data_IF_197887630712
#
_entry.id   IF_197887630712
#
_cell.length_a   1.000
_cell.length_b   1.000
_cell.length_c   1.000
_cell.angle_alpha   90.00
_cell.angle_beta   90.00
_cell.angle_gamma   90.00
#
_symmetry.space_group_name_H-M   'P 1'
#
loop_
_entity.id
_entity.type
_entity.pdbx_description
1 polymer ?
#
# COMPACT_ATOMS: atom_id res chain seq x y z
N UNK A 1 6.67 6.39 5.73
CA UNK A 1 7.77 4.98 5.71
C UNK A 1 6.36 3.77 6.18
N UNK A 2 6.06 4.03 7.29
CA UNK A 2 4.55 2.98 7.82
C UNK A 2 3.68 3.00 6.54
N UNK A 3 3.25 3.91 6.36
CA UNK A 3 2.19 3.19 5.08
C UNK A 3 2.44 2.38 3.37
N UNK A 4 4.21 3.18 3.07
CA UNK A 4 4.60 2.15 2.15
C UNK A 4 5.12 0.97 2.70
N UNK A 5 5.21 0.70 3.85
CA UNK A 5 5.59 -1.03 4.48
C UNK A 5 4.27 -1.32 4.70
N UNK A 6 3.18 -1.40 5.00
CA UNK A 6 1.82 -1.48 4.83
C UNK A 6 1.50 -1.34 2.97
N UNK A 7 1.56 -0.58 2.61
CA UNK A 7 1.32 -0.82 1.07
C UNK A 7 1.63 -1.48 0.82
N UNK A 8 3.19 -2.24 0.44
CA UNK A 8 3.98 -3.06 0.25
C UNK A 8 3.31 -4.69 0.54
N UNK A 9 3.21 -4.94 1.43
CA UNK A 9 2.47 -6.22 2.89
C UNK A 9 1.22 -6.25 2.02
N UNK A 10 0.20 -5.56 1.44
CA UNK A 10 -0.95 -5.67 1.59
C UNK A 10 -1.16 -5.98 0.09
N UNK A 11 -0.81 -4.88 -0.89
CA UNK A 11 -0.82 -4.89 -2.06
C UNK A 11 0.02 -6.09 -2.98
N UNK A 12 1.43 -6.28 -2.75
CA UNK A 12 2.11 -7.84 -2.94
C UNK A 12 1.20 -8.65 -2.81
N UNK A 13 0.44 -8.92 -1.37
CA UNK A 13 -0.33 -10.17 -1.02
C UNK A 13 -1.46 -10.24 -1.78
N UNK A 14 -2.31 -8.92 -2.02
CA UNK A 14 -3.13 -9.09 -2.73
C UNK A 14 -2.99 -9.68 -4.35
N UNK A 15 -1.78 -9.19 -4.97
CA UNK A 15 -1.36 -9.40 -6.36
C UNK A 15 -0.87 -11.16 -6.23
N UNK A 16 -0.30 -11.29 -5.69
CA UNK A 16 -0.48 -12.98 -5.34
C UNK A 16 -1.54 -13.81 -5.25
N UNK A 17 -2.05 -13.63 -4.34
CA UNK A 17 -3.75 -14.09 -4.33
C UNK A 17 -4.53 -14.07 -5.46
N UNK A 18 -4.24 -12.83 -6.23
CA UNK A 18 -5.06 -12.60 -7.39
C UNK A 18 -4.55 -13.94 -9.10
N UNK A 19 -3.06 -13.58 -8.61
CA UNK A 19 -1.88 -14.05 -9.87
C UNK A 19 -3.02 -15.64 -9.36
N UNK A 20 -2.57 -16.12 -8.09
CA UNK A 20 -3.18 -17.47 -8.35
C UNK A 20 -4.41 -17.98 -8.46
N UNK A 21 -5.40 -17.19 -8.50
CA UNK A 21 -6.86 -17.17 -8.66
C UNK A 21 -6.78 -16.33 -10.33
N UNK A 22 -6.14 -16.54 -10.79
CA UNK A 22 -6.47 -15.67 -12.44
C UNK A 22 -7.87 -15.84 -12.94
N UNK A 23 -8.77 -15.16 -13.02
CA UNK A 23 -10.18 -15.25 -13.48
C UNK A 23 -11.21 -15.39 -12.46
N UNK A 24 -10.72 -15.73 -11.37
CA UNK A 24 -12.00 -15.88 -10.53
C UNK A 24 -12.11 -14.77 -10.05
N UNK A 25 -13.00 -14.43 -9.27
CA UNK A 25 -13.98 -13.00 -8.71
C UNK A 25 -13.08 -12.35 -7.80
N UNK A 26 -12.14 -13.04 -7.04
CA UNK A 26 -11.30 -11.93 -6.26
C UNK A 26 -10.78 -11.37 -6.70
N UNK A 27 -9.97 -12.52 -8.37
CA UNK A 27 -8.97 -11.50 -9.01
C UNK A 27 -9.86 -10.24 -9.41
N UNK A 28 -11.26 -10.55 -10.18
CA UNK A 28 -12.14 -9.65 -10.77
C UNK A 28 -11.76 -8.28 -9.30
N UNK A 29 -12.28 -8.43 -8.42
CA UNK A 29 -12.69 -7.63 -7.23
C UNK A 29 -11.16 -6.70 -7.12
N UNK A 30 -10.16 -7.69 -6.63
CA UNK A 30 -9.07 -6.81 -6.28
C UNK A 30 -8.43 -5.99 -7.35
N UNK A 31 -8.50 -6.37 -8.94
CA UNK A 31 -8.21 -5.42 -9.83
C UNK A 31 -9.05 -4.42 -9.79
N UNK A 32 -10.44 -4.71 -10.11
CA UNK A 32 -11.38 -3.42 -10.20
C UNK A 32 -10.91 -2.69 -8.86
N UNK A 33 -11.13 -2.80 -7.51
CA UNK A 33 -10.19 -2.03 -6.68
C UNK A 33 -9.16 -0.99 -6.95
N UNK A 34 -8.24 -2.26 -6.93
CA UNK A 34 -6.73 -0.82 -7.46
C UNK A 34 -7.26 -0.63 -8.97
N UNK A 35 -7.92 -0.50 -9.89
CA UNK A 35 -7.94 0.15 -11.25
C UNK A 35 -8.72 1.78 -10.76
N UNK A 36 -9.70 1.51 -9.38
CA UNK A 36 -10.69 2.81 -8.40
C UNK A 36 -9.87 3.53 -8.00
N UNK A 37 -8.87 2.63 -7.86
CA UNK A 37 -7.79 3.73 -6.23
C UNK A 37 -6.78 4.86 -7.42
N UNK A 38 -6.04 3.47 -8.28
CA UNK A 38 -5.13 4.27 -9.44
C UNK A 38 -6.01 5.78 -10.13
N UNK A 39 -7.11 5.73 -10.04
CA UNK A 39 -7.71 6.66 -10.80
C UNK A 39 -8.06 7.64 -10.10
N UNK A 40 -7.74 7.65 -8.74
CA UNK A 40 -8.08 8.91 -7.55
C UNK A 40 -6.73 9.84 -7.70
N UNK A 41 -6.84 10.76 -7.58
CA UNK A 41 -5.49 12.01 -6.83
C UNK A 41 -5.80 11.74 -5.63
N UNK A 42 -4.41 11.27 -5.35
CA UNK A 42 -4.16 11.42 -3.76
C UNK A 42 -4.83 12.30 -2.92
N UNK A 43 -4.96 13.63 -3.13
CA UNK A 43 -5.06 14.77 -2.02
C UNK A 43 -6.65 14.42 -2.14
N UNK A 44 -7.60 14.15 -3.55
CA UNK A 44 -9.15 13.65 -3.19
C UNK A 44 -9.53 13.22 -2.65
N UNK A 45 -8.60 11.57 -1.97
CA UNK A 45 -8.85 10.77 -1.64
C UNK A 45 -8.53 10.65 0.31
N UNK A 46 -7.76 11.96 0.14
CA UNK A 46 -7.59 12.32 1.50
C UNK A 46 -8.65 13.21 2.07
N UNK A 47 -9.13 14.18 1.02
CA UNK A 47 -10.42 14.70 1.52
C UNK A 47 -11.60 14.31 1.39
N UNK A 48 -11.81 12.55 0.82
CA UNK A 48 -13.05 12.05 1.35
C UNK A 48 -12.79 11.34 2.65
N UNK A 49 -11.72 10.97 2.62
CA UNK A 49 -11.72 10.45 4.24
C UNK A 49 -11.48 11.06 5.43
N UNK A 50 -11.27 12.44 5.36
CA UNK A 50 -11.27 13.37 6.31
C UNK A 50 -12.96 14.00 6.44
N UNK A 51 -14.26 14.13 5.49
CA UNK A 51 -15.63 13.81 5.18
C UNK A 51 -15.90 12.93 5.75
N UNK A 52 -15.75 11.62 6.04
CA UNK A 52 -16.19 10.05 5.71
C UNK A 52 -15.86 10.04 7.95
N UNK A 53 -15.04 9.96 7.69
CA UNK A 53 -14.01 9.41 9.15
C UNK A 53 -14.28 10.70 10.26
N UNK A 54 -13.67 11.89 9.66
CA UNK A 54 -13.71 12.75 10.53
C UNK A 54 -14.89 13.61 10.69
N UNK A 55 -15.33 14.27 9.78
CA UNK A 55 -16.63 15.44 9.56
C UNK A 55 -18.00 14.66 9.71
N UNK A 56 -17.97 13.24 9.41
CA UNK A 56 -19.75 12.51 9.16
C UNK A 56 -19.67 11.63 10.48
N UNK A 57 -18.74 10.87 10.55
CA UNK A 57 -18.54 10.00 11.72
C UNK A 57 -17.92 10.15 13.01
N UNK A 58 -17.26 11.17 13.28
CA UNK A 58 -16.50 12.22 14.25
C UNK A 58 -15.46 10.85 14.46
N UNK A 59 -14.80 10.04 13.95
CA UNK A 59 -13.96 8.94 14.75
C UNK A 59 -12.81 9.48 14.73
N UNK A 60 -12.21 10.26 13.98
CA UNK A 60 -10.92 10.65 13.52
C UNK A 60 -10.59 11.87 13.49
N UNK A 61 -9.65 12.59 14.03
CA UNK A 61 -8.98 13.83 14.35
C UNK A 61 -8.76 14.30 12.58
N UNK A 62 -8.90 15.55 12.33
CA UNK A 62 -9.40 16.38 10.91
C UNK A 62 -8.02 17.00 10.32
N UNK A 63 -7.00 17.29 11.14
CA UNK A 63 -5.89 17.51 10.65
C UNK A 63 -5.16 17.80 12.08
N UNK A 64 -3.61 18.34 11.88
CA UNK A 64 -2.25 18.04 12.62
C UNK A 64 -2.15 17.18 12.81
N UNK A 65 -0.72 17.38 14.08
CA UNK A 65 -0.08 15.83 14.23
C UNK A 65 -0.46 15.57 15.65
N UNK A 66 -1.36 16.48 16.87
CA UNK A 66 -1.92 16.19 17.99
C UNK A 66 -2.82 17.25 18.56
N UNK A 67 -3.42 17.41 19.15
CA UNK A 67 -4.99 17.95 19.55
C UNK A 67 -4.32 19.51 19.93
N UNK A 68 -4.13 20.34 20.02
CA UNK A 68 -3.90 21.68 20.44
C UNK A 68 -4.20 22.09 21.60
N UNK A 69 -5.24 21.78 21.90
CA UNK A 69 -6.17 22.20 22.66
C UNK A 69 -5.87 21.19 24.38
N UNK A 70 -5.24 19.85 23.76
CA UNK A 70 -4.69 19.32 25.12
C UNK A 70 -3.45 19.26 25.15
N UNK A 71 -3.46 19.14 26.55
CA UNK A 71 -1.76 19.07 27.13
C UNK A 71 -1.47 17.48 27.84
N UNK A 72 -1.55 16.81 26.43
CA UNK A 72 -0.87 15.55 26.83
C UNK A 72 0.59 15.12 27.08
N UNK A 73 0.52 14.36 28.18
CA UNK A 73 2.04 13.81 28.23
C UNK A 73 2.46 12.49 28.38
N UNK A 74 3.23 11.77 28.08
CA UNK A 74 3.33 10.48 28.16
C UNK A 74 3.02 9.69 27.12
N UNK A 75 1.99 8.54 27.63
CA UNK A 75 1.37 7.25 27.09
C UNK A 75 0.32 8.52 26.29
N UNK A 76 -0.55 9.13 26.61
CA UNK A 76 -1.59 9.39 26.13
C UNK A 76 -1.48 10.11 24.91
N UNK A 77 -0.46 11.19 24.95
CA UNK A 77 0.53 12.38 23.66
C UNK A 77 0.75 11.13 22.48
N UNK A 78 1.35 9.87 22.96
CA UNK A 78 1.40 8.91 21.81
C UNK A 78 0.20 8.17 21.26
N UNK A 79 -0.57 8.07 21.53
CA UNK A 79 -1.74 7.79 21.28
C UNK A 79 -2.79 8.90 20.23
N UNK A 80 -2.59 9.92 20.79
CA UNK A 80 -2.83 10.96 20.20
C UNK A 80 -2.45 11.20 18.92
N UNK A 81 -1.19 11.07 19.38
CA UNK A 81 -1.14 11.47 17.49
C UNK A 81 -0.51 9.68 16.62
N UNK A 82 -1.23 8.85 17.08
CA UNK A 82 -1.15 7.63 16.58
C UNK A 82 -2.65 8.10 15.80
N UNK A 83 -3.78 8.38 16.39
CA UNK A 83 -5.13 8.72 16.39
C UNK A 83 -4.90 9.46 14.96
N UNK A 84 -3.97 10.63 14.85
CA UNK A 84 -3.52 12.04 13.81
C UNK A 84 -3.18 10.99 12.61
N UNK A 85 -2.04 9.68 12.68
CA UNK A 85 -1.67 9.73 11.87
C UNK A 85 -2.81 8.49 10.81
N UNK A 86 -3.38 8.05 11.39
CA UNK A 86 -4.45 6.93 10.64
C UNK A 86 -5.03 7.34 9.39
N UNK A 87 -5.64 8.70 9.59
CA UNK A 87 -5.98 9.05 7.93
C UNK A 87 -4.87 9.79 7.07
N UNK A 88 -3.75 10.27 7.27
CA UNK A 88 -2.63 10.50 6.59
C UNK A 88 -2.09 9.06 5.72
N UNK A 89 -1.83 8.46 6.68
CA UNK A 89 -1.51 6.83 7.00
C UNK A 89 -2.03 5.98 5.65
N UNK A 90 -3.28 6.14 6.42
CA UNK A 90 -4.58 5.56 5.21
C UNK A 90 -4.50 5.61 3.96
N UNK A 91 -4.42 7.32 4.12
CA UNK A 91 -4.62 7.72 2.73
C UNK A 91 -2.96 7.35 1.58
N UNK A 92 -2.39 7.45 2.35
CA UNK A 92 -1.11 7.27 1.42
C UNK A 92 -1.14 5.36 1.22
N UNK A 93 -1.34 4.90 1.70
CA UNK A 93 -1.55 3.23 2.14
C UNK A 93 -2.39 3.09 0.62
N UNK A 94 -3.96 3.47 0.46
CA UNK A 94 -4.47 3.41 -0.43
C UNK A 94 -3.99 3.28 -1.53
N UNK A 95 -3.08 5.06 -2.29
CA UNK A 95 -3.01 5.26 -3.43
C UNK A 95 -1.67 4.00 -3.72
N UNK A 96 -1.19 4.21 -3.04
CA UNK A 96 0.17 2.99 -3.27
C UNK A 96 -0.02 1.45 -3.15
N UNK A 97 -0.98 1.28 -2.62
CA UNK A 97 -1.72 -0.47 -2.99
C UNK A 97 -1.79 -0.79 -4.77
N UNK A 98 -2.21 -0.33 -5.46
CA UNK A 98 -2.64 -0.73 -6.24
C UNK A 98 -1.47 -0.78 -7.50
N UNK A 99 0.25 0.11 -7.22
CA UNK A 99 1.20 0.10 -7.72
C UNK A 99 2.06 -1.77 -7.30
N UNK A 100 1.94 -1.82 -6.24
CA UNK A 100 2.64 -3.20 -5.29
C UNK A 100 1.52 -4.33 -5.91
N UNK A 101 0.26 -4.40 -6.00
CA UNK A 101 -0.29 -5.24 -6.25
C UNK A 101 -0.39 -5.50 -8.24
N UNK A 102 -0.23 -4.81 -8.58
CA UNK A 102 -0.09 -4.72 -10.03
C UNK A 102 1.30 -5.36 -10.35
N UNK A 103 2.27 -4.75 -10.19
CA UNK A 103 3.40 -5.66 -10.06
C UNK A 103 3.68 -7.09 -9.63
N UNK A 104 3.33 -7.37 -8.52
CA UNK A 104 3.59 -8.71 -7.47
C UNK A 104 2.70 -9.51 -8.61
N UNK A 105 1.17 -9.23 -9.06
CA UNK A 105 0.38 -9.74 -10.20
C UNK A 105 0.96 -10.26 -11.19
N UNK A 106 1.36 -9.14 -12.04
CA UNK A 106 1.96 -9.20 -13.28
C UNK A 106 3.32 -10.40 -12.41
N UNK A 107 3.90 -10.05 -11.86
CA UNK A 107 5.34 -11.07 -12.25
C UNK A 107 5.38 -12.48 -11.71
N UNK A 108 4.02 -12.70 -11.29
CA UNK A 108 3.83 -13.87 -11.14
C UNK A 108 3.05 -14.73 -12.00
N UNK A 109 2.03 -14.30 -12.64
CA UNK A 109 2.12 -14.62 -14.15
C UNK A 109 2.71 -14.94 -15.04
N UNK A 110 4.43 -13.84 -14.76
CA UNK A 110 5.32 -14.41 -15.84
C UNK A 110 5.75 -15.59 -15.63
N UNK A 111 6.41 -14.86 -14.43
CA UNK A 111 7.41 -16.61 -13.64
C UNK A 111 6.85 -17.70 -14.01
N UNK A 112 5.28 -17.69 -13.56
CA UNK A 112 4.37 -19.11 -13.63
C UNK A 112 4.19 -19.26 -15.36
N UNK A 113 4.60 -18.38 -16.46
CA UNK A 113 4.85 -19.09 -17.97
C UNK A 113 5.85 -19.64 -18.35
N UNK A 114 7.07 -19.32 -17.35
CA UNK A 114 8.44 -19.24 -17.92
C UNK A 114 8.73 -21.14 -18.31
N UNK A 115 9.93 -21.39 -19.19
CA UNK A 115 9.56 -22.94 -19.57
C UNK A 115 10.21 -23.63 -18.34
N UNK A 116 11.04 -22.81 -17.37
CA UNK A 116 11.54 -23.61 -16.40
C UNK A 116 10.68 -24.20 -15.47
N UNK A 117 9.44 -23.43 -15.44
CA UNK A 117 8.36 -23.94 -14.44
C UNK A 117 7.44 -24.94 -15.13
N UNK A 118 7.94 -25.27 -16.12
CA UNK A 118 6.99 -26.32 -17.22
C UNK A 118 8.15 -27.46 -16.65
N UNK A 119 9.59 -27.21 -16.97
CA UNK A 119 10.09 -28.66 -16.63
C UNK A 119 9.84 -29.07 -15.39
N UNK A 120 9.89 -28.36 -14.25
CA UNK A 120 9.78 -28.40 -13.31
C UNK A 120 8.45 -29.23 -12.68
N UNK A 121 7.00 -28.78 -13.49
CA UNK A 121 6.09 -29.42 -13.60
C UNK A 121 6.09 -31.05 -14.55
N UNK A 122 6.98 -31.00 -15.29
CA UNK A 122 6.97 -32.20 -15.95
C UNK A 122 7.75 -33.28 -15.21
N UNK A 123 8.54 -32.80 -13.80
CA UNK A 123 9.65 -33.72 -13.31
C UNK A 123 8.39 -34.36 -12.02
N UNK A 124 6.79 -33.96 -11.99
CA UNK A 124 6.61 -34.39 -10.98
C UNK A 124 6.62 -33.38 -9.77
N UNK A 125 7.21 -32.64 -9.77
CA UNK A 125 7.30 -31.82 -8.61
C UNK A 125 6.36 -31.36 -8.10
N UNK A 126 6.11 -31.17 -6.55
CA UNK A 126 4.53 -30.35 -5.93
C UNK A 126 4.15 -28.98 -6.41
N UNK A 127 2.79 -28.84 -6.54
CA UNK A 127 2.68 -27.50 -7.03
C UNK A 127 3.29 -26.21 -6.02
N UNK A 128 2.94 -26.57 -4.64
CA UNK A 128 3.09 -26.02 -3.40
C UNK A 128 4.96 -25.38 -3.42
N UNK A 129 5.81 -26.38 -3.41
CA UNK A 129 7.29 -26.38 -3.72
C UNK A 129 7.71 -25.40 -5.36
N UNK A 130 7.06 -25.77 -6.18
CA UNK A 130 7.62 -24.67 -7.19
C UNK A 130 6.87 -23.39 -6.94
N UNK A 131 5.70 -23.19 -6.01
CA UNK A 131 5.22 -21.87 -5.82
C UNK A 131 6.38 -21.33 -4.92
N UNK A 132 6.40 -22.30 -3.93
CA UNK A 132 6.98 -20.90 -2.59
C UNK A 132 8.59 -20.67 -3.05
N UNK A 133 9.07 -21.95 -3.76
CA UNK A 133 10.90 -21.86 -4.28
C UNK A 133 11.29 -21.49 -5.02
N UNK A 134 10.13 -21.57 -6.16
CA UNK A 134 10.69 -20.65 -7.70
C UNK A 134 9.87 -19.96 -7.99
N UNK A 135 8.70 -20.06 -8.09
CA UNK A 135 7.92 -18.87 -9.03
C UNK A 135 8.05 -17.37 -7.55
N UNK A 136 7.55 -17.45 -6.42
CA UNK A 136 7.30 -16.30 -5.11
C UNK A 136 9.00 -16.05 -5.06
N UNK A 137 10.43 -16.81 -5.24
CA UNK A 137 11.32 -15.72 -5.22
C UNK A 137 12.02 -15.01 -6.12
N UNK A 138 11.60 -15.84 -7.59
CA UNK A 138 11.49 -14.46 -8.28
C UNK A 138 10.28 -13.57 -8.86
N UNK A 139 9.56 -13.70 -8.47
CA UNK A 139 8.12 -12.88 -8.23
C UNK A 139 8.78 -11.90 -7.74
N UNK A 140 9.13 -11.87 -6.46
CA UNK A 140 9.31 -10.77 -5.38
C UNK A 140 10.14 -9.59 -6.09
N UNK A 141 11.41 -9.98 -6.90
CA UNK A 141 12.07 -9.44 -7.02
C UNK A 141 11.72 -7.37 -7.76
N UNK A 142 11.22 -7.32 -8.89
CA UNK A 142 10.64 -6.19 -9.37
C UNK A 142 9.88 -6.08 -8.40
N UNK A 143 9.34 -6.21 -7.61
CA UNK A 143 8.25 -5.67 -6.48
C UNK A 143 8.90 -5.06 -4.99
N UNK A 144 10.43 -5.68 -4.67
CA UNK A 144 11.50 -5.21 -3.74
C UNK A 144 11.99 -4.37 -4.38
N UNK A 145 12.45 -4.21 -5.58
CA UNK A 145 13.19 -3.21 -6.23
C UNK A 145 12.51 -2.35 -6.19
N UNK A 146 11.01 -2.19 -6.95
CA UNK A 146 10.24 -0.92 -7.06
C UNK A 146 10.18 0.10 -5.70
N UNK A 147 9.60 -0.82 -4.47
CA UNK A 147 9.83 -0.60 -3.30
C UNK A 147 10.94 0.32 -2.87
N UNK A 148 11.90 -0.03 -2.98
CA UNK A 148 13.54 0.48 -2.58
C UNK A 148 13.57 2.25 -3.28
N UNK A 149 13.05 1.75 -4.91
CA UNK A 149 12.74 3.55 -5.67
C UNK A 149 11.75 4.37 -4.93
N UNK A 150 10.78 3.93 -4.33
CA UNK A 150 9.72 4.55 -3.67
C UNK A 150 9.96 5.23 -2.37
N UNK A 151 10.78 4.75 -1.74
CA UNK A 151 11.58 4.54 -0.56
C UNK A 151 12.38 5.94 -0.21
N UNK A 152 12.74 6.05 -1.21
CA UNK A 152 13.66 7.51 -1.95
C UNK A 152 12.85 8.54 -2.24
N UNK A 153 11.35 8.66 -2.57
CA UNK A 153 10.75 9.12 -3.15
C UNK A 153 9.77 10.04 -1.88
N UNK A 154 9.63 8.87 -1.12
CA UNK A 154 8.94 9.14 0.25
C UNK A 154 9.40 9.88 1.30
N UNK A 155 11.21 9.60 1.01
CA UNK A 155 12.43 10.56 1.79
C UNK A 155 11.57 12.11 1.48
N UNK A 156 11.81 12.17 -0.12
CA UNK A 156 11.40 13.78 -0.58
C UNK A 156 10.16 14.36 0.19
N UNK A 157 9.11 13.69 0.30
CA UNK A 157 7.82 13.89 0.86
C UNK A 157 6.47 14.26 0.05
N UNK A 158 5.20 13.48 1.10
CA UNK A 158 4.34 13.67 0.29
C UNK A 158 3.79 14.35 0.30
N UNK A 159 3.97 16.02 0.14
CA UNK A 159 3.85 17.48 0.13
C UNK A 159 2.20 17.41 -0.01
N UNK A 160 2.14 16.84 -0.53
CA UNK A 160 0.27 17.15 -0.94
C UNK A 160 -0.65 16.43 -0.02
N UNK A 161 -0.13 15.46 0.89
CA UNK A 161 -0.97 14.59 1.94
C UNK A 161 -0.66 15.67 2.94
N UNK A 162 0.90 15.87 3.35
CA UNK A 162 1.28 16.84 4.21
C UNK A 162 0.33 18.01 4.38
N UNK A 163 -0.06 19.08 3.23
CA UNK A 163 -0.73 19.92 3.18
C UNK A 163 -2.41 19.40 3.61
N UNK A 164 -2.80 18.45 2.90
CA UNK A 164 -4.34 18.23 3.26
C UNK A 164 -4.43 18.02 4.44
N UNK A 165 -3.33 16.96 5.09
CA UNK A 165 -3.79 17.11 6.63
C UNK A 165 -2.71 17.68 7.73
N UNK A 166 -2.21 19.18 7.33
CA UNK A 166 -1.69 20.08 8.14
C UNK A 166 -0.53 18.91 9.23
N UNK A 167 0.26 17.94 7.96
CA UNK A 167 1.25 17.17 8.67
C UNK A 167 2.80 18.07 9.09
N UNK A 168 3.20 18.42 9.96
CA UNK A 168 4.28 18.47 10.17
C UNK A 168 5.58 17.67 9.51
N UNK A 169 5.63 17.36 8.23
CA UNK A 169 6.56 16.64 7.19
C UNK A 169 7.46 17.43 6.63
N UNK A 170 8.80 16.64 5.78
CA UNK A 170 9.60 17.09 5.01
C UNK A 170 8.88 17.74 4.10
N UNK A 171 8.63 16.86 3.33
CA UNK A 171 7.69 17.94 1.79
C UNK A 171 7.51 19.33 2.07
N UNK A 172 6.66 19.60 3.36
CA UNK A 172 6.53 21.00 3.43
C UNK A 172 7.56 21.84 3.92
N UNK A 173 8.40 21.56 3.71
CA UNK A 173 10.15 22.42 4.28
C UNK A 173 10.98 22.89 2.25
N UNK A 174 9.92 21.69 1.75
CA UNK A 174 10.83 22.32 0.38
C UNK A 174 10.11 23.22 -0.55
N UNK A 175 8.64 23.33 -0.02
CA UNK A 175 7.78 24.39 -0.72
C UNK A 175 7.86 25.75 -0.20
#
# INVERSE_FOLDING_TARGET
LTAGILSLIIGTTMGIIAARREGSIIDVIFSGLSYILNSMPSFWLGLMLIIIFSSKLGWLPTYGMTDARASYTGGAYILDVIKHMILPVGTLLLVEIPLYFRIAKSSVLQVTSEDFILTLRATGMDEKKIFNKYIFKNAILPTITIFGISMAYLITGVSLIEIVFAWPGTGRLVL
#
